data_IF_508023743208
#
_entry.id   IF_508023743208
#
_cell.length_a   1.000
_cell.length_b   1.000
_cell.length_c   1.000
_cell.angle_alpha   90.00
_cell.angle_beta   90.00
_cell.angle_gamma   90.00
#
_symmetry.space_group_name_H-M   'P 1'
#
loop_
_entity.id
_entity.type
_entity.pdbx_description
1 polymer ?
#
# COMPACT_ATOMS: atom_id res chain seq x y z
N UNK A 1 -20.46 -36.51 -39.20
CA UNK A 1 -19.61 -35.44 -38.54
C UNK A 1 -19.54 -35.72 -37.30
N UNK A 2 -18.57 -36.17 -37.15
CA UNK A 2 -18.75 -36.72 -35.13
C UNK A 2 -18.09 -35.87 -34.21
N UNK A 3 -19.46 -34.98 -33.80
CA UNK A 3 -19.14 -34.32 -32.79
C UNK A 3 -17.97 -34.47 -31.51
N UNK A 4 -17.23 -33.42 -30.89
CA UNK A 4 -16.36 -33.75 -30.22
C UNK A 4 -17.18 -33.77 -28.87
N UNK A 5 -16.93 -34.99 -27.91
CA UNK A 5 -17.60 -34.95 -26.50
C UNK A 5 -16.95 -34.06 -25.25
N UNK A 6 -16.06 -33.25 -25.56
CA UNK A 6 -15.87 -32.38 -24.58
C UNK A 6 -16.42 -30.79 -25.38
N UNK A 7 -16.62 -30.45 -26.84
CA UNK A 7 -17.23 -29.27 -27.07
C UNK A 7 -18.48 -29.14 -26.69
N UNK A 8 -19.20 -30.32 -26.36
CA UNK A 8 -20.83 -30.33 -26.07
C UNK A 8 -20.98 -30.06 -24.61
N UNK A 9 -19.63 -30.09 -23.33
CA UNK A 9 -19.41 -29.43 -22.03
C UNK A 9 -19.49 -28.31 -22.35
N UNK A 10 -19.33 -27.26 -23.07
CA UNK A 10 -18.80 -25.88 -22.74
C UNK A 10 -20.13 -25.32 -22.41
N UNK A 11 -20.33 -24.42 -21.48
CA UNK A 11 -21.39 -23.38 -21.31
C UNK A 11 -20.05 -22.50 -21.61
N UNK A 12 -20.92 -21.32 -22.37
CA UNK A 12 -20.76 -19.97 -22.87
C UNK A 12 -21.60 -19.57 -21.71
N UNK A 13 -19.92 -18.88 -20.58
CA UNK A 13 -20.08 -17.80 -19.48
C UNK A 13 -20.22 -18.59 -18.02
N UNK A 14 -19.65 -18.02 -17.01
CA UNK A 14 -19.01 -18.23 -15.47
C UNK A 14 -20.16 -18.35 -14.97
N UNK A 15 -21.34 -17.89 -15.19
CA UNK A 15 -22.40 -18.16 -14.41
C UNK A 15 -24.05 -18.02 -14.97
N UNK A 16 -25.00 -18.73 -14.67
CA UNK A 16 -26.76 -18.71 -15.26
C UNK A 16 -27.13 -18.14 -13.82
N UNK A 17 -27.37 -16.41 -14.04
CA UNK A 17 -28.10 -15.91 -12.60
C UNK A 17 -29.77 -16.85 -12.58
N UNK A 18 -30.08 -17.10 -11.20
CA UNK A 18 -31.09 -18.12 -11.27
C UNK A 18 -32.55 -17.55 -11.45
N UNK A 19 -32.17 -16.23 -11.03
CA UNK A 19 -33.28 -14.92 -11.06
C UNK A 19 -33.44 -14.03 -11.66
N UNK A 20 -33.67 -13.46 -12.45
CA UNK A 20 -34.17 -12.26 -13.27
C UNK A 20 -33.59 -11.07 -12.15
N UNK A 21 -32.90 -9.91 -12.26
CA UNK A 21 -32.91 -8.81 -11.61
C UNK A 21 -34.31 -8.13 -11.87
N UNK A 22 -35.26 -8.03 -10.55
CA UNK A 22 -36.00 -6.83 -10.62
C UNK A 22 -35.75 -5.31 -10.40
N UNK A 23 -35.43 -4.59 -11.36
CA UNK A 23 -35.34 -2.83 -11.11
C UNK A 23 -36.91 -2.64 -10.34
N UNK A 24 -36.88 -2.56 -9.28
CA UNK A 24 -38.11 -1.76 -7.91
C UNK A 24 -37.54 -1.28 -7.06
N UNK A 25 -38.10 0.20 -7.09
CA UNK A 25 -37.32 1.04 -5.92
C UNK A 25 -37.42 1.15 -4.52
N UNK A 26 -36.33 1.22 -4.08
CA UNK A 26 -36.72 2.16 -2.55
C UNK A 26 -37.17 0.61 -1.32
N UNK A 27 -36.02 0.40 -0.82
CA UNK A 27 -36.24 -0.17 0.66
C UNK A 27 -35.13 0.36 1.36
N UNK A 28 -35.90 1.22 2.74
CA UNK A 28 -34.98 1.86 3.62
C UNK A 28 -34.15 0.97 4.53
N UNK A 29 -32.60 0.96 5.24
CA UNK A 29 -32.21 -0.09 5.70
C UNK A 29 -33.15 -0.32 6.81
N UNK A 30 -33.43 -1.15 7.51
CA UNK A 30 -33.94 -1.87 8.93
C UNK A 30 -32.90 -2.35 9.27
N UNK A 31 -32.14 -2.31 10.73
CA UNK A 31 -31.11 -2.22 11.56
C UNK A 31 -30.77 -3.44 12.01
N UNK A 32 -31.12 -4.43 11.81
CA UNK A 32 -30.90 -5.91 13.01
C UNK A 32 -29.26 -6.00 13.03
N UNK A 33 -28.97 -6.37 14.15
CA UNK A 33 -27.64 -6.68 14.46
C UNK A 33 -27.72 -7.82 14.24
N UNK A 34 -26.63 -8.32 13.66
CA UNK A 34 -25.92 -9.63 13.27
C UNK A 34 -24.17 -9.68 13.45
N UNK A 35 -23.77 -10.34 14.31
CA UNK A 35 -22.09 -10.12 14.44
C UNK A 35 -21.86 -11.40 13.31
N UNK A 36 -21.47 -10.63 12.29
CA UNK A 36 -20.39 -10.78 10.61
C UNK A 36 -18.64 -10.53 10.69
N UNK A 37 -18.13 -11.09 10.83
CA UNK A 37 -16.77 -10.81 10.60
C UNK A 37 -16.36 -9.48 9.90
N UNK A 38 -15.61 -8.42 10.12
CA UNK A 38 -15.58 -7.43 8.86
C UNK A 38 -14.99 -7.76 7.99
N UNK A 39 -15.38 -7.68 6.63
CA UNK A 39 -14.78 -7.92 5.80
C UNK A 39 -14.18 -6.71 5.32
N UNK A 40 -13.14 -6.57 5.06
CA UNK A 40 -12.35 -5.66 4.75
C UNK A 40 -12.73 -5.19 3.30
N UNK A 41 -13.47 -4.64 2.50
CA UNK A 41 -14.08 -4.05 1.56
C UNK A 41 -12.89 -2.92 1.00
N UNK A 42 -11.70 -2.97 -0.09
CA UNK A 42 -11.13 -1.89 0.26
C UNK A 42 -11.93 -0.74 -0.38
N UNK A 43 -11.66 0.23 0.12
CA UNK A 43 -12.63 1.71 -0.15
C UNK A 43 -12.07 2.28 -1.26
N UNK A 44 -12.48 2.60 -3.07
CA UNK A 44 -11.81 2.70 -4.08
C UNK A 44 -12.17 4.19 -4.10
N UNK A 45 -12.12 4.62 -2.85
CA UNK A 45 -11.53 5.87 -2.51
C UNK A 45 -10.01 6.69 -2.42
N UNK A 46 -9.14 5.52 -2.31
CA UNK A 46 -7.87 5.81 -2.44
C UNK A 46 -7.66 6.39 -4.05
N UNK A 47 -8.30 7.40 -4.58
CA UNK A 47 -7.51 8.38 -5.54
C UNK A 47 -6.62 8.54 -5.19
N UNK A 48 -5.28 7.96 -5.79
CA UNK A 48 -3.90 8.54 -5.21
C UNK A 48 -3.57 9.76 -5.71
N UNK A 49 -3.57 10.30 -4.28
CA UNK A 49 -3.12 12.35 -4.15
C UNK A 49 -1.69 11.89 -4.19
N UNK A 50 -0.96 11.72 -5.71
CA UNK A 50 0.84 11.89 -5.30
C UNK A 50 0.88 13.42 -4.42
N UNK A 51 1.24 12.87 -2.97
CA UNK A 51 1.42 13.86 -1.88
C UNK A 51 3.19 14.04 -2.36
N UNK A 52 3.24 15.73 -2.48
CA UNK A 52 4.29 16.17 -2.89
C UNK A 52 5.47 15.41 -2.49
N UNK A 53 5.38 15.34 -1.22
CA UNK A 53 6.24 14.79 -0.02
C UNK A 53 6.91 12.81 -0.47
N UNK A 54 6.33 12.38 -1.11
CA UNK A 54 6.05 10.66 -1.41
C UNK A 54 6.60 10.61 -2.76
N UNK A 55 7.32 11.67 -3.31
CA UNK A 55 7.74 11.65 -4.94
C UNK A 55 8.42 10.39 -4.86
N UNK A 56 9.52 9.99 -4.13
CA UNK A 56 10.57 8.83 -3.73
C UNK A 56 10.19 7.55 -2.69
N UNK A 57 9.89 6.74 -3.21
CA UNK A 57 9.65 5.64 -1.98
C UNK A 57 11.04 4.40 -2.15
N UNK A 58 11.50 4.52 -0.79
CA UNK A 58 12.35 3.61 -0.38
C UNK A 58 11.95 2.31 -0.37
N UNK A 59 12.66 1.27 -0.81
CA UNK A 59 12.05 -0.71 -0.48
C UNK A 59 12.98 -1.02 0.53
N UNK A 60 12.74 -1.03 1.68
CA UNK A 60 13.66 -1.35 2.77
C UNK A 60 13.00 -2.66 3.02
N UNK A 61 14.13 -3.65 3.96
CA UNK A 61 13.38 -4.82 4.77
C UNK A 61 12.35 -4.98 5.90
N UNK A 62 11.73 -5.80 6.04
CA UNK A 62 10.49 -5.38 7.38
C UNK A 62 11.06 -5.03 8.94
N UNK A 63 12.54 -5.31 8.84
CA UNK A 63 13.44 -5.20 10.09
C UNK A 63 13.62 -3.33 10.09
N UNK A 64 14.35 -3.48 9.10
CA UNK A 64 14.64 -2.06 8.70
C UNK A 64 13.69 -0.90 9.09
N UNK A 65 12.41 -1.37 8.34
CA UNK A 65 11.24 -0.35 8.80
C UNK A 65 11.16 -0.47 10.07
N UNK A 66 10.94 -1.90 10.94
CA UNK A 66 10.69 -1.56 12.34
C UNK A 66 11.20 -0.80 13.17
N UNK A 67 12.68 -0.45 12.88
CA UNK A 67 13.73 -0.29 13.53
C UNK A 67 13.82 1.75 13.46
N UNK A 68 13.22 1.86 11.52
CA UNK A 68 13.03 3.35 11.55
C UNK A 68 11.87 3.72 12.45
N UNK A 69 10.58 2.98 12.34
CA UNK A 69 9.41 3.39 13.16
C UNK A 69 9.40 3.78 14.66
N UNK A 70 10.62 2.82 15.49
CA UNK A 70 10.66 2.64 16.69
C UNK A 70 11.56 4.11 16.96
N UNK A 71 12.66 4.27 16.06
CA UNK A 71 13.89 5.89 15.98
C UNK A 71 13.02 6.92 16.16
N UNK A 72 11.57 6.55 14.87
CA UNK A 72 10.78 7.42 15.19
C UNK A 72 10.03 7.98 16.32
N UNK A 73 9.36 7.32 16.77
CA UNK A 73 9.17 7.31 18.10
C UNK A 73 9.95 7.77 19.17
N UNK A 74 11.14 7.39 18.80
CA UNK A 74 11.95 8.03 20.45
C UNK A 74 12.95 9.50 19.80
N UNK A 75 12.25 9.82 18.46
CA UNK A 75 13.36 11.03 18.80
C UNK A 75 12.24 11.68 18.13
N UNK A 76 10.57 11.41 18.39
CA UNK A 76 9.35 12.05 18.05
C UNK A 76 9.33 12.90 16.80
N UNK A 77 9.77 12.62 15.69
CA UNK A 77 9.46 12.80 14.50
C UNK A 77 8.19 12.49 13.77
N UNK A 78 8.16 13.28 12.84
CA UNK A 78 6.70 12.95 12.16
C UNK A 78 6.75 11.96 10.53
N UNK A 79 7.86 12.25 10.56
CA UNK A 79 8.48 11.20 8.76
C UNK A 79 9.06 10.84 8.98
N UNK A 80 9.10 9.63 8.52
CA UNK A 80 10.36 8.55 8.38
C UNK A 80 11.84 8.89 7.83
N UNK A 81 11.34 9.92 6.59
CA UNK A 81 12.23 10.53 5.94
C UNK A 81 13.43 11.65 6.85
N UNK A 82 12.93 12.31 7.75
CA UNK A 82 13.08 12.91 8.86
C UNK A 82 14.21 12.45 9.58
N UNK A 83 14.16 10.76 10.34
CA UNK A 83 14.58 10.09 10.73
C UNK A 83 16.19 9.51 9.77
N UNK A 84 16.07 9.44 8.51
CA UNK A 84 16.46 8.57 7.38
C UNK A 84 17.63 9.95 7.22
N UNK A 85 17.15 11.41 7.12
CA UNK A 85 18.14 12.01 7.17
C UNK A 85 18.85 12.60 8.27
N UNK A 86 18.43 12.32 9.62
CA UNK A 86 19.21 12.19 10.53
C UNK A 86 20.66 11.10 10.81
N UNK A 87 20.12 10.32 10.18
CA UNK A 87 20.60 9.12 10.55
C UNK A 87 21.85 9.34 9.62
N UNK A 88 21.65 9.92 8.48
CA UNK A 88 22.91 10.40 7.15
C UNK A 88 23.71 11.53 7.79
N UNK A 89 23.28 12.63 8.41
CA UNK A 89 24.11 13.72 9.20
C UNK A 89 24.77 13.18 9.92
N UNK A 90 23.98 12.44 10.87
CA UNK A 90 24.67 11.72 12.13
C UNK A 90 25.81 10.91 11.62
N UNK A 91 26.12 9.95 10.70
CA UNK A 91 26.97 9.71 10.23
C UNK A 91 27.90 10.29 8.61
N UNK A 92 27.37 11.05 8.96
CA UNK A 92 28.41 11.77 8.12
C UNK A 92 29.24 13.07 9.12
N UNK A 93 28.52 13.44 10.15
CA UNK A 93 29.63 14.28 10.74
C UNK A 93 30.18 13.08 11.89
N UNK A 94 29.86 12.20 12.10
CA UNK A 94 30.52 11.20 12.94
C UNK A 94 31.71 10.37 12.71
N UNK A 95 31.11 9.61 11.62
CA UNK A 95 32.29 8.53 10.74
C UNK A 95 32.89 8.56 9.62
N UNK A 96 32.51 10.23 9.01
CA UNK A 96 33.17 10.27 7.89
C UNK A 96 35.03 11.31 8.29
N UNK A 97 35.76 11.21 7.65
CA UNK A 97 36.95 11.76 7.61
C UNK A 97 36.67 13.06 6.97
N UNK A 98 37.49 13.92 7.02
CA UNK A 98 37.92 15.47 6.46
C UNK A 98 37.05 15.48 5.10
N UNK A 99 38.16 14.21 3.71
CA UNK A 99 38.35 14.20 2.72
C UNK A 99 36.88 13.71 2.26
N UNK A 100 36.36 12.52 3.20
CA UNK A 100 34.95 11.82 2.95
C UNK A 100 34.16 12.96 2.65
N UNK A 101 34.18 13.63 3.96
CA UNK A 101 32.75 14.60 3.76
C UNK A 101 33.02 15.76 2.64
N UNK A 102 34.37 15.78 2.39
CA UNK A 102 34.27 17.05 1.03
C UNK A 102 33.67 16.44 -0.34
N UNK A 103 34.31 15.21 -0.96
CA UNK A 103 33.27 13.78 -1.67
C UNK A 103 31.83 13.90 -1.49
N UNK A 104 31.41 13.43 0.05
CA UNK A 104 30.16 13.38 -0.07
C UNK A 104 29.31 14.70 -0.38
N UNK A 105 30.05 16.08 0.08
CA UNK A 105 29.22 17.14 -0.39
C UNK A 105 29.34 17.56 -1.89
N UNK A 106 30.55 17.35 -2.52
CA UNK A 106 30.84 17.39 -4.21
C UNK A 106 29.45 16.38 -4.88
N UNK A 107 29.19 15.41 -4.15
CA UNK A 107 28.18 14.78 -5.39
C UNK A 107 27.05 14.81 -5.15
N UNK A 108 26.39 15.97 -3.55
CA UNK A 108 25.22 16.34 -3.01
C UNK A 108 24.74 17.71 -3.79
N UNK A 109 25.95 18.60 -3.81
CA UNK A 109 25.13 19.75 -4.37
C UNK A 109 25.51 19.64 -6.23
#
# INVERSE_FOLDING_TARGET
>A
MSVNKLEALRKKGNFTPEKPFLENDTVTPKKEKENKPVSTIPDETSKYIPATNQRKTLKVSPQTKAEIEELKRYLKMGYNYEVIQFLIDDYVEDHLSSSEKRRFKENTE
#
